data_IF_241401696356
#
_entry.id   IF_241401696356
#
_cell.length_a   1.000
_cell.length_b   1.000
_cell.length_c   1.000
_cell.angle_alpha   90.00
_cell.angle_beta   90.00
_cell.angle_gamma   90.00
#
_symmetry.space_group_name_H-M   'P 1'
#
loop_
_entity.id
_entity.type
_entity.pdbx_description
1 polymer ?
#
# COMPACT_ATOMS: atom_id res chain seq x y z
N UNK A 1 -7.11 28.94 -1.27
CA UNK A 1 -6.43 27.89 0.30
C UNK A 1 -6.01 27.01 -0.13
N UNK A 2 -7.17 25.75 -0.51
CA UNK A 2 -6.77 24.60 -0.70
C UNK A 2 -5.00 23.98 -2.15
N UNK A 3 -5.42 25.19 -2.80
CA UNK A 3 -3.88 24.82 -4.08
C UNK A 3 -3.00 25.80 -3.42
N UNK A 4 -2.35 26.67 -2.50
CA UNK A 4 -1.58 27.21 -1.80
C UNK A 4 -1.28 26.14 -0.76
N UNK A 5 -1.71 25.18 -0.02
CA UNK A 5 -1.48 24.56 0.73
C UNK A 5 -0.87 22.78 0.00
N UNK A 6 -1.26 22.79 -0.86
CA UNK A 6 -0.70 21.88 -1.59
C UNK A 6 0.48 22.17 -2.49
N UNK A 7 0.98 23.24 -2.80
CA UNK A 7 2.14 23.57 -3.71
C UNK A 7 3.43 24.03 -2.45
N UNK A 8 2.87 24.75 -1.37
CA UNK A 8 3.73 24.70 0.23
C UNK A 8 3.89 23.09 0.52
N UNK A 9 3.30 22.11 0.34
CA UNK A 9 3.73 20.56 0.57
C UNK A 9 4.58 20.48 -0.15
N UNK A 10 4.46 20.75 -1.60
CA UNK A 10 5.53 19.89 -3.08
C UNK A 10 6.51 20.95 -2.90
N UNK A 11 6.89 22.07 -2.37
CA UNK A 11 7.76 22.74 -2.39
C UNK A 11 8.12 22.92 -1.08
N UNK A 12 8.36 21.92 -0.29
CA UNK A 12 9.19 22.28 1.18
C UNK A 12 9.82 20.55 0.52
N UNK A 13 11.20 21.13 0.16
CA UNK A 13 12.95 20.58 -0.18
C UNK A 13 13.12 20.32 1.51
N UNK A 14 12.32 19.39 2.61
CA UNK A 14 12.70 19.08 3.62
C UNK A 14 12.94 17.33 3.49
N UNK A 15 13.70 17.06 3.78
CA UNK A 15 13.78 15.62 3.81
C UNK A 15 13.17 15.06 4.81
N UNK A 16 12.49 15.34 5.55
CA UNK A 16 11.37 14.92 6.54
C UNK A 16 9.68 15.05 6.26
N UNK A 17 10.40 16.56 5.42
CA UNK A 17 8.74 16.56 4.97
C UNK A 17 8.07 16.14 3.66
N UNK A 18 8.68 15.50 2.41
CA UNK A 18 8.45 14.54 1.63
C UNK A 18 7.11 13.56 1.48
N UNK A 19 6.80 13.47 2.70
CA UNK A 19 5.36 12.50 2.85
C UNK A 19 3.80 12.61 1.69
N UNK A 20 3.88 13.66 1.65
CA UNK A 20 2.73 14.09 0.64
C UNK A 20 3.68 13.73 -0.87
N UNK A 21 4.39 13.67 -1.50
CA UNK A 21 5.40 13.33 -2.71
C UNK A 21 5.29 11.87 -2.76
N UNK A 22 5.43 11.42 -1.35
CA UNK A 22 6.59 9.71 -0.79
C UNK A 22 4.97 9.16 -1.51
N UNK A 23 3.55 9.87 -0.62
CA UNK A 23 2.54 8.85 -1.09
C UNK A 23 1.66 9.12 -2.40
N UNK A 24 2.16 10.16 -3.23
CA UNK A 24 1.44 9.98 -4.55
C UNK A 24 2.84 8.97 -5.33
N UNK A 25 3.71 9.28 -4.78
CA UNK A 25 5.01 8.24 -5.62
C UNK A 25 4.61 6.72 -5.08
N UNK A 26 4.10 6.11 -4.15
CA UNK A 26 4.14 4.80 -3.67
C UNK A 26 2.24 4.35 -4.43
N UNK A 27 1.48 5.38 -4.40
CA UNK A 27 -0.15 5.39 -4.85
C UNK A 27 0.14 5.26 -6.62
N UNK A 28 1.57 6.24 -7.24
CA UNK A 28 1.84 5.93 -8.73
C UNK A 28 2.25 4.67 -9.01
N UNK A 29 2.78 4.17 -8.28
CA UNK A 29 3.82 3.00 -8.63
C UNK A 29 2.95 1.38 -8.29
N UNK A 30 1.67 1.75 -7.09
CA UNK A 30 0.75 0.48 -6.88
C UNK A 30 -0.35 0.80 -8.40
N UNK A 31 -0.46 1.63 -9.30
CA UNK A 31 -1.66 1.63 -10.08
C UNK A 31 -1.11 1.44 -11.42
N UNK A 32 0.83 1.02 -11.29
CA UNK A 32 1.36 0.30 -12.29
C UNK A 32 1.81 1.55 -13.62
N UNK A 33 1.53 2.78 -13.11
CA UNK A 33 2.02 4.10 -13.78
C UNK A 33 3.29 3.93 -14.58
N UNK A 34 3.54 4.01 -15.60
CA UNK A 34 4.95 3.85 -16.46
C UNK A 34 5.77 4.51 -15.65
N UNK A 35 7.38 4.10 -15.61
CA UNK A 35 8.39 4.75 -14.89
C UNK A 35 8.34 6.13 -15.66
N UNK A 36 8.31 6.08 -16.76
CA UNK A 36 8.52 7.32 -17.41
C UNK A 36 7.63 8.84 -16.49
N UNK A 37 6.64 8.16 -16.25
CA UNK A 37 5.34 9.06 -16.21
C UNK A 37 6.14 9.22 -14.23
N UNK A 38 7.09 8.88 -13.42
CA UNK A 38 7.26 8.78 -12.13
C UNK A 38 8.19 9.90 -12.08
N UNK A 39 9.18 9.14 -13.22
CA UNK A 39 10.20 9.93 -13.05
C UNK A 39 10.26 12.08 -13.88
N UNK A 40 8.60 12.10 -14.52
CA UNK A 40 8.49 13.20 -14.97
C UNK A 40 8.37 14.15 -13.81
N UNK A 41 7.08 13.33 -13.52
CA UNK A 41 6.38 13.62 -11.89
C UNK A 41 7.76 14.10 -10.89
N UNK A 42 8.73 13.37 -10.55
CA UNK A 42 9.57 13.48 -9.67
C UNK A 42 10.41 14.93 -10.47
N UNK A 43 10.99 15.09 -11.65
CA UNK A 43 11.32 16.40 -11.73
C UNK A 43 10.80 17.71 -11.89
N UNK A 44 8.94 17.35 -11.51
CA UNK A 44 8.43 18.51 -11.66
C UNK A 44 8.00 18.58 -10.20
N UNK A 45 8.62 17.97 -9.37
CA UNK A 45 8.24 18.15 -7.69
C UNK A 45 7.05 17.29 -7.58
N UNK A 46 6.65 16.44 -7.97
CA UNK A 46 5.16 16.46 -7.61
C UNK A 46 5.04 15.04 -6.43
N UNK A 47 6.59 13.83 -7.08
CA UNK A 47 6.52 12.80 -6.89
C UNK A 47 8.09 12.45 -5.85
N UNK A 48 8.33 11.43 -5.47
CA UNK A 48 9.44 11.26 -5.64
C UNK A 48 10.20 10.16 -6.41
N UNK A 49 11.50 10.15 -6.46
CA UNK A 49 12.41 8.83 -7.49
C UNK A 49 11.31 7.83 -6.98
N UNK A 50 11.47 6.94 -8.69
CA UNK A 50 11.36 5.74 -8.35
C UNK A 50 11.97 4.56 -7.65
N UNK A 51 13.40 5.05 -7.20
CA UNK A 51 14.29 3.99 -6.60
C UNK A 51 14.34 4.71 -5.43
N UNK A 52 13.44 5.80 -4.81
CA UNK A 52 13.51 6.22 -3.75
C UNK A 52 11.99 5.31 -2.65
N UNK A 53 11.15 5.15 -4.17
CA UNK A 53 9.47 4.53 -3.80
C UNK A 53 10.35 2.84 -3.61
N UNK A 54 11.14 2.19 -4.32
CA UNK A 54 11.44 0.64 -3.93
C UNK A 54 12.93 0.68 -2.67
N UNK A 55 13.00 1.49 -2.34
CA UNK A 55 14.16 1.89 -0.82
C UNK A 55 13.04 1.44 -0.22
N UNK A 56 11.99 3.02 -0.05
CA UNK A 56 11.55 2.74 1.08
C UNK A 56 10.29 1.81 1.23
N UNK A 57 10.35 0.99 -0.28
CA UNK A 57 9.00 -0.45 0.49
C UNK A 57 10.45 -1.30 0.72
N UNK A 58 11.12 -1.81 0.55
CA UNK A 58 12.24 -2.74 0.74
C UNK A 58 12.77 -2.24 2.27
N UNK A 59 12.40 -1.31 2.77
CA UNK A 59 13.38 -0.66 4.14
C UNK A 59 11.99 -1.07 5.04
N UNK A 60 10.76 -0.31 4.51
CA UNK A 60 9.37 -0.46 5.40
C UNK A 60 9.10 -2.49 5.31
N UNK A 61 9.64 -3.06 4.37
CA UNK A 61 9.17 -4.35 4.49
C UNK A 61 10.57 -5.54 5.37
N UNK A 62 11.70 -4.72 5.56
CA UNK A 62 12.51 -5.68 6.45
C UNK A 62 12.09 -4.78 7.65
N UNK A 63 11.61 -3.59 8.22
CA UNK A 63 11.28 -3.26 9.23
C UNK A 63 10.23 -4.22 9.62
N UNK A 64 9.27 -4.24 8.72
CA UNK A 64 7.98 -5.01 9.18
C UNK A 64 8.34 -6.43 9.36
N UNK A 65 9.19 -7.38 9.05
CA UNK A 65 9.88 -8.67 8.85
C UNK A 65 10.23 -8.42 10.59
N UNK A 66 10.70 -7.99 10.74
CA UNK A 66 11.52 -7.72 11.99
C UNK A 66 10.80 -7.49 13.18
N UNK A 67 9.58 -6.67 13.05
CA UNK A 67 8.76 -6.05 13.92
C UNK A 67 7.91 -7.88 14.03
N UNK A 68 7.23 -8.15 13.23
CA UNK A 68 6.94 -9.76 13.13
C UNK A 68 7.20 -11.00 13.64
N UNK A 69 8.67 -10.91 13.85
CA UNK A 69 9.75 -11.90 14.20
C UNK A 69 9.47 -11.73 15.73
N UNK A 70 9.85 -10.25 16.01
CA UNK A 70 9.43 -9.90 17.41
C UNK A 70 8.00 -10.34 17.76
N UNK A 71 7.08 -10.14 17.63
CA UNK A 71 5.61 -10.51 17.65
C UNK A 71 5.08 -11.28 18.06
N UNK A 72 6.59 -12.80 16.74
CA UNK A 72 5.93 -13.99 16.91
C UNK A 72 6.46 -14.37 17.85
N UNK A 73 7.69 -14.28 18.51
CA UNK A 73 8.06 -14.96 19.30
C UNK A 73 7.90 -13.86 20.91
N UNK A 74 6.86 -12.95 20.67
CA UNK A 74 6.31 -13.06 22.57
C UNK A 74 5.26 -13.68 22.28
N UNK A 75 4.27 -15.08 21.46
CA UNK A 75 3.59 -15.63 21.14
C UNK A 75 1.78 -14.65 22.05
N UNK A 76 2.39 -13.14 21.67
CA UNK A 76 0.67 -12.51 22.01
C UNK A 76 -0.27 -12.42 20.92
N UNK A 77 0.58 -12.66 19.45
CA UNK A 77 -0.49 -12.43 18.95
C UNK A 77 -0.52 -13.96 17.83
N UNK A 78 -1.35 -14.17 17.95
CA UNK A 78 -2.02 -15.11 16.13
C UNK A 78 -1.96 -14.50 15.03
N UNK A 79 -1.55 -15.71 13.79
CA UNK A 79 -1.74 -14.82 12.80
C UNK A 79 -2.63 -15.77 11.93
N UNK A 80 -3.72 -16.05 11.16
CA UNK A 80 -4.44 -16.44 10.29
C UNK A 80 -4.34 -16.40 9.13
N UNK A 81 -3.81 -17.18 8.14
CA UNK A 81 -4.12 -16.68 6.76
C UNK A 81 -4.96 -17.35 6.06
N UNK A 82 -5.81 -17.03 5.61
CA UNK A 82 -6.84 -17.74 4.91
C UNK A 82 -7.38 -17.24 3.39
N UNK A 83 -7.29 -18.02 1.82
CA UNK A 83 -8.00 -18.11 0.87
C UNK A 83 -9.26 -18.35 0.51
N UNK A 84 -10.31 -17.10 0.00
CA UNK A 84 -11.34 -17.37 0.79
C UNK A 84 -12.24 -16.75 -0.98
N UNK A 85 -12.90 -16.87 -1.59
CA UNK A 85 -13.80 -16.86 -2.42
C UNK A 85 -14.96 -16.44 -2.09
N UNK A 86 -14.98 -14.89 -3.18
CA UNK A 86 -16.03 -14.39 -2.85
C UNK A 86 -16.60 -14.17 -4.12
N UNK A 87 -17.82 -15.19 -4.17
CA UNK A 87 -18.91 -14.42 -4.81
C UNK A 87 -19.59 -13.26 -4.80
N UNK A 88 -18.94 -12.39 -5.50
CA UNK A 88 -19.42 -10.87 -5.48
C UNK A 88 -20.79 -10.57 -6.72
N UNK A 89 -21.97 -11.06 -6.49
CA UNK A 89 -23.00 -10.71 -7.12
C UNK A 89 -23.34 -9.57 -7.27
N UNK A 90 -23.03 -9.20 -8.49
CA UNK A 90 -23.56 -7.58 -9.19
C UNK A 90 -25.22 -7.69 -9.48
N UNK A 91 -25.81 -6.54 -9.11
CA UNK A 91 -27.50 -6.51 -9.27
C UNK A 91 -28.03 -5.94 -10.44
N UNK A 92 -26.89 -5.33 -11.53
CA UNK A 92 -27.08 -5.41 -13.16
C UNK A 92 -26.32 -6.62 -13.82
N UNK A 93 -27.68 -7.95 -14.34
CA UNK A 93 -27.20 -8.75 -15.42
C UNK A 93 -26.69 -8.11 -16.49
N UNK A 94 -25.63 -7.84 -16.51
CA UNK A 94 -24.74 -7.48 -17.87
C UNK A 94 -24.49 -9.19 -18.77
N UNK A 95 -25.15 -9.16 -19.68
CA UNK A 95 -25.62 -10.53 -20.47
C UNK A 95 -23.85 -11.18 -20.84
N UNK A 96 -23.04 -9.86 -20.80
CA UNK A 96 -21.49 -10.21 -21.56
C UNK A 96 -20.55 -10.88 -20.79
N UNK A 97 -20.59 -11.21 -19.51
CA UNK A 97 -19.69 -11.30 -18.16
C UNK A 97 -20.37 -12.30 -16.95
N UNK A 98 -20.95 -12.94 -17.33
CA UNK A 98 -22.14 -14.34 -16.20
C UNK A 98 -21.30 -14.60 -14.98
N UNK A 99 -19.89 -14.95 -15.84
CA UNK A 99 -19.19 -16.02 -15.07
C UNK A 99 -17.55 -15.21 -14.28
N UNK A 100 -17.27 -13.78 -14.32
CA UNK A 100 -16.52 -13.30 -13.33
C UNK A 100 -17.22 -12.58 -12.38
N UNK A 101 -17.79 -12.90 -11.54
CA UNK A 101 -18.21 -12.43 -10.15
C UNK A 101 -17.55 -13.14 -9.55
N UNK A 102 -16.92 -14.25 -9.24
CA UNK A 102 -15.94 -14.97 -8.29
C UNK A 102 -14.51 -14.68 -7.83
N UNK A 103 -14.31 -13.90 -7.37
CA UNK A 103 -13.03 -13.10 -6.92
C UNK A 103 -12.16 -14.11 -5.85
N UNK A 104 -11.04 -14.57 -5.93
CA UNK A 104 -10.19 -15.23 -5.30
C UNK A 104 -9.32 -13.94 -4.43
N UNK A 105 -9.64 -14.65 -2.96
CA UNK A 105 -8.94 -13.26 -2.08
C UNK A 105 -8.12 -14.16 -0.89
N UNK A 106 -6.83 -13.67 -0.77
CA UNK A 106 -6.08 -13.68 0.32
C UNK A 106 -5.99 -12.88 1.16
N UNK A 107 -6.53 -13.05 2.54
CA UNK A 107 -6.56 -12.51 3.49
C UNK A 107 -5.74 -12.85 4.70
N UNK A 108 -4.73 -11.90 5.67
CA UNK A 108 -4.44 -12.26 6.61
C UNK A 108 -5.17 -11.46 7.80
N UNK A 109 -5.39 -12.20 9.11
CA UNK A 109 -5.64 -11.31 10.27
C UNK A 109 -4.53 -11.76 11.02
N UNK A 110 -5.00 -10.67 11.90
CA UNK A 110 -3.75 -10.47 13.46
C UNK A 110 -5.03 -10.27 14.82
N UNK A 111 -4.66 -11.36 15.51
CA UNK A 111 -5.04 -11.51 17.07
C UNK A 111 -4.50 -11.62 17.84
N UNK A 112 -5.14 -10.96 19.20
CA UNK A 112 -4.33 -11.01 20.37
C UNK A 112 -4.77 -12.17 21.13
N UNK A 113 -3.42 -13.07 21.01
CA UNK A 113 -3.92 -14.25 21.41
C UNK A 113 -4.30 -14.83 23.24
N UNK A 114 -5.57 -14.62 23.30
CA UNK A 114 -6.76 -15.09 24.11
C UNK A 114 -5.99 -16.50 24.91
N UNK A 115 -5.13 -17.24 24.30
CA UNK A 115 -4.31 -18.60 25.26
C UNK A 115 -3.69 -18.61 26.01
N UNK A 116 -2.92 -17.53 26.59
CA UNK A 116 -2.13 -16.91 28.22
C UNK A 116 -3.24 -17.67 29.35
N UNK A 117 -2.81 -18.94 29.75
CA UNK A 117 -3.90 -19.19 31.33
C UNK A 117 -3.33 -17.95 32.52
#
# INVERSE_FOLDING_TARGET
KKITVLSIMMRSTNQRSNTLQSLLGMFLQSTHTPQKVIETLERMGISVSVNAILSGTQSLAAQTHQHLRSLGRSLLVAYAYDNFDIDLKTHEHKIENSMETLKHLTSGLMFPDALLP
#
